data_IF_530463547875
#
_entry.id   IF_530463547875
#
_cell.length_a   1.000
_cell.length_b   1.000
_cell.length_c   1.000
_cell.angle_alpha   90.00
_cell.angle_beta   90.00
_cell.angle_gamma   90.00
#
_symmetry.space_group_name_H-M   'P 1'
#
loop_
_entity.id
_entity.type
_entity.pdbx_description
1 polymer ?
#
# COMPACT_ATOMS: atom_id res chain seq x y z
N UNK A 1 -22.20 4.66 -29.33
CA UNK A 1 -21.30 5.14 -29.21
C UNK A 1 -20.03 4.24 -28.46
N UNK A 2 -19.37 3.63 -29.25
CA UNK A 2 -18.16 2.74 -29.43
C UNK A 2 -17.09 2.99 -28.33
N UNK A 3 -17.73 2.96 -26.77
CA UNK A 3 -16.28 3.23 -25.74
C UNK A 3 -15.16 3.12 -26.17
N UNK A 4 -13.88 3.40 -26.70
CA UNK A 4 -12.76 3.18 -26.96
C UNK A 4 -12.41 2.86 -25.19
N UNK A 5 -11.79 1.20 -25.55
CA UNK A 5 -11.33 0.60 -24.42
C UNK A 5 -10.02 0.86 -24.22
N UNK A 6 -9.16 1.46 -25.45
CA UNK A 6 -7.94 1.89 -25.02
C UNK A 6 -7.55 3.18 -24.17
N UNK A 7 -6.17 3.71 -23.70
CA UNK A 7 -6.10 4.94 -23.25
C UNK A 7 -6.22 6.06 -24.28
N UNK A 8 -5.91 7.14 -24.63
CA UNK A 8 -5.85 8.01 -25.37
C UNK A 8 -4.54 7.89 -25.74
N UNK A 9 -3.83 7.78 -26.76
CA UNK A 9 -2.41 8.31 -27.07
C UNK A 9 -1.88 9.50 -26.27
N UNK A 10 -2.89 10.57 -26.19
CA UNK A 10 -2.51 11.78 -25.29
C UNK A 10 -2.26 11.71 -23.89
N UNK A 11 -2.97 10.83 -23.41
CA UNK A 11 -2.80 10.44 -21.99
C UNK A 11 -1.87 9.64 -22.02
N UNK A 12 -1.78 8.78 -22.44
CA UNK A 12 -0.16 7.75 -23.05
C UNK A 12 1.10 8.67 -22.52
N UNK A 13 0.88 9.64 -23.29
CA UNK A 13 2.16 10.13 -23.70
C UNK A 13 2.41 11.38 -22.51
N UNK A 14 0.97 12.00 -21.91
CA UNK A 14 1.68 12.78 -21.06
C UNK A 14 1.91 12.05 -19.57
N UNK A 15 1.59 10.92 -19.24
CA UNK A 15 2.22 10.01 -18.41
C UNK A 15 3.50 9.62 -18.72
N UNK A 16 3.41 9.05 -19.96
CA UNK A 16 5.03 8.39 -20.26
C UNK A 16 5.89 9.42 -20.04
N UNK A 17 6.11 11.03 -20.27
CA UNK A 17 6.86 12.00 -19.81
C UNK A 17 6.95 12.12 -18.49
N UNK A 18 6.36 11.81 -17.61
CA UNK A 18 6.27 11.84 -15.93
C UNK A 18 6.96 11.01 -15.53
N UNK A 19 6.97 9.54 -15.99
CA UNK A 19 7.84 7.68 -15.41
C UNK A 19 8.21 7.50 -16.14
N UNK A 20 8.60 7.69 -16.96
CA UNK A 20 9.59 6.99 -18.28
C UNK A 20 9.01 6.27 -18.96
N UNK A 21 9.39 5.75 -20.24
CA UNK A 21 8.75 4.78 -20.80
C UNK A 21 8.89 3.44 -20.39
N UNK A 22 9.79 3.19 -19.48
CA UNK A 22 10.00 1.82 -19.14
C UNK A 22 9.13 1.49 -17.50
N UNK A 23 7.91 2.48 -17.66
CA UNK A 23 7.52 2.49 -16.43
C UNK A 23 6.12 3.18 -16.87
N UNK A 24 5.85 2.52 -18.01
CA UNK A 24 4.05 2.61 -18.41
C UNK A 24 3.74 1.87 -19.12
N UNK A 25 2.75 0.56 -19.23
CA UNK A 25 2.38 0.07 -20.38
C UNK A 25 0.79 -0.42 -20.49
N UNK A 26 0.20 -0.47 -21.69
CA UNK A 26 -0.90 -0.91 -22.02
C UNK A 26 -0.80 -2.22 -23.16
N UNK A 27 0.19 -3.18 -22.68
CA UNK A 27 0.69 -4.17 -23.43
C UNK A 27 -0.69 -5.19 -22.46
N UNK A 28 -1.20 -6.12 -23.78
CA UNK A 28 -2.75 -6.74 -23.06
C UNK A 28 -2.68 -7.83 -22.34
N UNK A 29 -0.86 -8.64 -22.72
CA UNK A 29 -0.72 -9.95 -22.33
C UNK A 29 -0.62 -9.43 -20.43
N UNK A 30 0.06 -7.99 -19.90
CA UNK A 30 1.11 -7.82 -19.24
C UNK A 30 -0.49 -7.37 -17.91
N UNK A 31 -1.60 -6.22 -18.59
CA UNK A 31 -2.56 -6.08 -18.17
C UNK A 31 -3.62 -7.19 -17.90
N UNK A 32 -3.96 -8.28 -18.22
CA UNK A 32 -4.49 -9.33 -18.14
C UNK A 32 -4.01 -9.74 -16.38
N UNK A 33 -2.51 -10.02 -16.31
CA UNK A 33 -1.88 -9.81 -14.97
C UNK A 33 -2.75 -9.38 -14.09
N UNK A 34 -2.96 -7.58 -13.86
CA UNK A 34 -3.32 -7.21 -13.07
C UNK A 34 -4.64 -7.32 -13.27
N UNK A 35 -5.91 -8.00 -14.22
CA UNK A 35 -6.83 -8.03 -13.61
C UNK A 35 -7.37 -9.40 -12.65
N UNK A 36 -6.43 -10.37 -13.22
CA UNK A 36 -6.71 -11.71 -12.64
C UNK A 36 -6.51 -11.82 -11.05
N UNK A 37 -7.73 -12.24 -10.72
CA UNK A 37 -8.36 -12.41 -8.93
C UNK A 37 -7.82 -13.78 -8.76
N UNK A 38 -6.77 -14.21 -7.74
CA UNK A 38 -6.75 -15.49 -7.16
C UNK A 38 -7.89 -16.01 -6.41
N UNK A 39 -8.40 -15.02 -5.72
CA UNK A 39 -9.79 -15.19 -4.62
C UNK A 39 -10.94 -15.95 -5.18
N UNK A 40 -11.31 -16.86 -4.76
CA UNK A 40 -11.99 -17.71 -5.03
C UNK A 40 -13.66 -16.77 -4.89
N UNK A 41 -14.15 -16.10 -3.89
CA UNK A 41 -15.32 -15.00 -3.71
C UNK A 41 -15.64 -14.23 -4.58
N UNK A 42 -14.37 -13.65 -5.59
CA UNK A 42 -14.42 -12.61 -6.47
C UNK A 42 -15.19 -13.30 -7.88
N UNK A 43 -14.53 -14.55 -8.28
CA UNK A 43 -15.73 -15.20 -9.50
C UNK A 43 -16.86 -14.80 -10.17
N UNK A 44 -16.78 -13.92 -11.45
CA UNK A 44 -17.78 -13.46 -11.84
C UNK A 44 -18.88 -14.43 -12.31
N UNK A 45 -20.06 -14.14 -12.62
CA UNK A 45 -20.83 -15.02 -12.78
C UNK A 45 -20.53 -16.19 -14.30
N UNK A 46 -19.66 -15.83 -14.91
CA UNK A 46 -19.63 -16.67 -16.01
C UNK A 46 -18.01 -17.47 -15.85
N UNK A 47 -17.72 -17.43 -14.36
CA UNK A 47 -17.13 -17.56 -13.78
C UNK A 47 -15.45 -17.67 -13.51
N UNK A 48 -15.55 -16.63 -14.68
CA UNK A 48 -13.97 -15.87 -14.94
C UNK A 48 -12.99 -15.71 -13.98
N UNK A 49 -12.10 -15.48 -13.54
CA UNK A 49 -11.05 -14.83 -12.70
C UNK A 49 -10.54 -13.42 -12.63
N UNK A 50 -11.29 -13.45 -14.29
CA UNK A 50 -10.39 -11.71 -14.38
C UNK A 50 -11.47 -11.17 -14.24
N UNK A 51 -11.05 -9.88 -13.60
CA UNK A 51 -12.02 -8.69 -13.64
C UNK A 51 -11.95 -7.75 -15.06
N UNK A 52 -12.17 -6.91 -14.52
CA UNK A 52 -12.02 -5.80 -16.19
C UNK A 52 -10.44 -5.67 -16.20
N UNK A 53 -10.02 -5.49 -17.39
CA UNK A 53 -8.47 -5.00 -18.11
C UNK A 53 -8.63 -3.41 -17.49
N UNK A 54 -7.47 -2.78 -16.48
CA UNK A 54 -6.91 -1.83 -16.76
C UNK A 54 -6.60 -1.21 -18.59
N UNK A 55 -6.86 -0.43 -18.45
CA UNK A 55 -6.46 0.65 -19.40
C UNK A 55 -4.73 0.94 -20.05
N UNK A 56 -4.20 0.51 -19.12
CA UNK A 56 -2.86 0.90 -19.06
C UNK A 56 -2.28 0.53 -16.94
N UNK A 57 -1.10 -0.03 -17.14
CA UNK A 57 -0.14 -0.05 -15.69
C UNK A 57 1.06 1.24 -15.87
N UNK A 58 1.08 2.39 -14.62
CA UNK A 58 1.97 3.00 -14.58
C UNK A 58 2.29 2.26 -13.02
N UNK A 59 3.79 2.86 -13.23
CA UNK A 59 4.79 2.36 -11.72
C UNK A 59 5.37 3.85 -11.74
N UNK A 60 5.17 4.34 -10.57
CA UNK A 60 5.53 5.85 -10.00
C UNK A 60 6.75 5.74 -9.45
N UNK A 61 8.13 6.33 -9.21
CA UNK A 61 8.86 6.21 -7.51
C UNK A 61 8.75 6.97 -6.66
N UNK A 62 8.04 8.15 -6.89
CA UNK A 62 7.93 9.31 -5.84
C UNK A 62 6.58 9.65 -6.08
N UNK A 63 6.38 10.76 -4.72
CA UNK A 63 4.69 11.43 -4.25
C UNK A 63 4.51 12.15 -5.66
N UNK A 64 5.41 12.68 -6.26
CA UNK A 64 5.50 14.09 -6.83
C UNK A 64 5.16 13.23 -8.48
N UNK A 65 5.71 12.62 -8.59
CA UNK A 65 5.25 11.66 -9.71
C UNK A 65 3.42 10.71 -9.54
N UNK A 66 3.58 10.39 -8.41
CA UNK A 66 1.64 10.41 -8.03
C UNK A 66 0.80 11.10 -8.34
N UNK A 67 1.60 12.41 -7.77
CA UNK A 67 0.28 13.68 -8.01
C UNK A 67 0.15 14.33 -9.60
N UNK A 68 1.85 13.97 -10.22
CA UNK A 68 1.05 14.29 -11.45
C UNK A 68 1.04 13.75 -12.57
N UNK A 69 1.14 11.97 -11.74
CA UNK A 69 -0.07 11.39 -12.84
C UNK A 69 -1.54 11.21 -12.76
N UNK A 70 -1.88 11.74 -11.06
CA UNK A 70 -3.14 11.68 -10.83
C UNK A 70 -3.73 13.05 -11.51
N UNK A 71 -3.07 13.70 -11.70
CA UNK A 71 -3.69 15.37 -12.27
C UNK A 71 -4.07 15.23 -14.14
N UNK A 72 -2.87 14.22 -14.57
CA UNK A 72 -3.09 14.03 -15.95
C UNK A 72 -4.47 12.76 -16.26
N UNK A 73 -4.65 12.08 -15.21
CA UNK A 73 -5.99 11.17 -15.43
C UNK A 73 -7.21 11.74 -15.27
N UNK A 74 -7.10 12.94 -14.28
CA UNK A 74 -8.04 14.19 -13.95
C UNK A 74 -8.60 15.00 -15.62
N UNK A 75 -7.41 14.97 -15.95
CA UNK A 75 -7.72 16.03 -17.11
C UNK A 75 -8.16 15.51 -18.45
N UNK A 76 -7.77 13.96 -18.31
CA UNK A 76 -8.32 13.17 -19.66
C UNK A 76 -9.76 12.14 -18.90
N UNK A 77 -9.85 12.56 -18.04
CA UNK A 77 -11.46 11.67 -17.24
C UNK A 77 -10.88 10.28 -17.28
N UNK A 78 -9.54 10.00 -17.11
CA UNK A 78 -9.56 8.41 -16.20
C UNK A 78 -8.68 8.20 -15.04
N UNK A 79 -9.61 6.98 -14.50
CA UNK A 79 -9.83 6.58 -13.18
C UNK A 79 -8.17 5.95 -12.77
N UNK A 80 -8.10 6.04 -11.07
CA UNK A 80 -6.88 5.51 -11.05
C UNK A 80 -7.29 4.42 -9.78
N UNK A 81 -6.48 3.80 -9.66
CA UNK A 81 -6.83 2.36 -8.95
C UNK A 81 -5.29 2.08 -8.79
N UNK A 82 -4.96 2.36 -7.17
CA UNK A 82 -3.65 2.05 -6.77
C UNK A 82 -3.70 0.65 -6.37
N UNK A 83 -2.86 0.04 -6.24
CA UNK A 83 -2.03 -1.35 -5.90
C UNK A 83 -0.37 -1.27 -5.08
N UNK A 84 -0.29 -1.75 -4.30
CA UNK A 84 1.43 -2.01 -3.75
C UNK A 84 1.35 -3.44 -3.93
N UNK A 85 0.89 -4.24 -3.20
CA UNK A 85 1.53 -5.66 -3.57
C UNK A 85 0.25 -6.48 -3.80
N UNK A 86 -0.83 -6.30 -3.98
CA UNK A 86 -1.84 -6.71 -4.96
C UNK A 86 -2.30 -7.85 -4.13
N UNK A 87 -2.38 -7.91 -3.08
CA UNK A 87 -2.70 -9.06 -2.01
C UNK A 87 -4.28 -8.70 -1.77
N UNK A 88 -4.82 -7.86 -2.30
CA UNK A 88 -6.42 -7.44 -1.60
C UNK A 88 -7.08 -7.52 -3.25
N UNK A 89 -8.23 -8.21 -2.76
CA UNK A 89 -9.18 -8.32 -4.44
C UNK A 89 -9.96 -7.34 -4.44
N UNK A 90 -9.64 -6.28 -3.65
CA UNK A 90 -9.62 -4.87 -4.83
C UNK A 90 -8.78 -4.09 -5.46
N UNK A 91 -8.01 -4.66 -5.90
CA UNK A 91 -6.87 -4.14 -6.24
C UNK A 91 -6.90 -4.07 -8.59
N UNK A 92 -7.81 -4.86 -8.63
CA UNK A 92 -8.41 -5.02 -10.28
C UNK A 92 -9.62 -3.61 -10.36
N UNK A 93 -9.25 -3.03 -11.29
CA UNK A 93 -10.87 -2.25 -11.86
C UNK A 93 -12.05 -3.15 -11.38
N UNK A 94 -13.45 -2.46 -11.22
CA UNK A 94 -14.70 -3.08 -10.94
C UNK A 94 -15.81 -2.98 -12.24
N UNK A 95 -15.39 -2.37 -13.03
CA UNK A 95 -15.94 -1.92 -14.21
C UNK A 95 -15.79 -2.16 -15.61
N UNK A 96 -16.27 -2.64 -16.53
CA UNK A 96 -15.60 -2.50 -18.12
C UNK A 96 -15.92 -1.76 -18.79
N UNK A 97 -16.48 -0.50 -18.49
CA UNK A 97 -16.82 0.64 -19.23
C UNK A 97 -16.29 2.23 -18.61
N UNK A 98 -15.57 2.08 -17.68
CA UNK A 98 -14.70 2.91 -16.59
C UNK A 98 -13.13 2.74 -17.10
N UNK A 99 -12.89 3.93 -17.88
CA UNK A 99 -10.72 3.92 -17.96
C UNK A 99 -10.57 3.87 -16.98
N UNK A 100 -9.59 3.25 -16.70
CA UNK A 100 -8.85 3.03 -15.24
C UNK A 100 -7.47 2.75 -15.91
N UNK A 101 -6.52 3.41 -15.31
CA UNK A 101 -5.12 3.12 -15.04
C UNK A 101 -5.01 2.78 -13.76
N UNK A 102 -3.68 1.39 -13.24
CA UNK A 102 -3.47 0.99 -12.34
C UNK A 102 -2.33 1.29 -11.81
N UNK A 103 -1.99 2.25 -11.04
CA UNK A 103 -0.98 2.78 -10.08
C UNK A 103 -0.03 1.38 -9.42
N UNK A 104 0.56 0.85 -9.90
CA UNK A 104 1.77 -0.40 -8.91
C UNK A 104 2.65 0.28 -8.45
N UNK A 105 2.60 0.65 -7.09
CA UNK A 105 3.60 1.52 -6.07
C UNK A 105 4.75 0.42 -5.76
N UNK A 106 4.90 -0.64 -6.69
CA UNK A 106 5.92 -1.79 -6.22
C UNK A 106 7.43 -0.96 -6.24
N UNK A 107 7.74 0.12 -6.53
CA UNK A 107 9.24 0.76 -7.17
C UNK A 107 8.89 1.86 -5.82
N UNK A 108 8.18 2.24 -4.99
CA UNK A 108 8.20 2.91 -3.77
C UNK A 108 9.01 1.67 -2.82
N UNK A 109 9.72 1.53 -2.88
CA UNK A 109 9.93 0.02 -1.57
C UNK A 109 10.87 0.71 -0.85
N UNK A 110 11.13 2.04 -0.11
CA UNK A 110 12.35 2.61 0.55
C UNK A 110 11.74 2.40 2.20
N UNK A 111 12.91 1.75 2.81
CA UNK A 111 12.56 2.20 4.21
C UNK A 111 13.34 3.42 4.43
N UNK A 112 12.61 4.23 4.86
CA UNK A 112 13.23 5.90 4.71
C UNK A 112 14.09 5.97 6.00
N UNK A 113 13.63 5.31 7.49
CA UNK A 113 13.95 5.72 8.69
C UNK A 113 13.60 4.43 9.86
N UNK A 114 14.33 4.36 10.50
CA UNK A 114 14.02 3.68 11.54
C UNK A 114 14.87 4.25 12.47
N UNK A 115 13.51 4.68 13.30
CA UNK A 115 14.00 5.64 14.99
C UNK A 115 13.75 4.53 15.93
N UNK A 116 15.00 4.19 16.33
CA UNK A 116 15.35 3.42 17.57
C UNK A 116 14.85 3.83 18.86
N UNK A 117 14.96 4.53 19.15
CA UNK A 117 14.51 5.10 20.13
C UNK A 117 13.28 5.70 20.67
N UNK A 118 12.58 6.01 19.54
CA UNK A 118 11.14 6.45 19.40
C UNK A 118 10.32 4.99 18.98
N UNK A 119 10.95 4.09 18.62
CA UNK A 119 10.50 2.89 18.18
C UNK A 119 9.40 2.95 16.36
N UNK A 120 9.88 4.09 15.91
CA UNK A 120 9.20 4.08 14.85
C UNK A 120 9.84 4.08 13.51
N UNK A 121 9.04 3.56 12.26
CA UNK A 121 9.65 3.00 11.00
C UNK A 121 8.75 4.05 10.20
N UNK A 122 9.34 4.63 9.14
CA UNK A 122 9.27 5.06 7.85
C UNK A 122 9.31 4.55 6.39
N UNK A 123 8.57 4.30 6.08
CA UNK A 123 7.97 3.56 4.87
C UNK A 123 7.35 4.07 3.77
N UNK A 124 8.07 3.83 2.59
CA UNK A 124 7.12 3.46 1.11
C UNK A 124 6.05 2.52 1.20
N UNK A 125 4.87 2.69 0.24
CA UNK A 125 3.70 2.18 -0.19
C UNK A 125 4.74 0.54 -0.55
N UNK A 126 5.54 0.03 -1.14
CA UNK A 126 6.23 -0.88 -1.76
C UNK A 126 6.54 -2.01 -0.67
N UNK A 127 6.89 -1.36 0.49
CA UNK A 127 7.93 -2.17 1.23
C UNK A 127 6.92 -2.83 1.98
N UNK A 128 7.32 -4.60 1.72
CA UNK A 128 6.73 -5.50 2.43
C UNK A 128 6.94 -5.66 4.10
N UNK A 129 5.89 -6.06 4.81
CA UNK A 129 5.72 -6.74 6.17
C UNK A 129 7.52 -7.20 6.44
N UNK A 130 8.02 -8.60 5.71
CA UNK A 130 8.97 -9.19 5.69
C UNK A 130 10.21 -8.19 5.55
N UNK A 131 10.28 -7.24 4.63
CA UNK A 131 11.37 -6.67 4.44
C UNK A 131 11.59 -5.60 5.94
N UNK A 132 10.46 -5.00 5.90
CA UNK A 132 10.54 -4.18 7.46
C UNK A 132 10.84 -4.83 8.68
N UNK A 133 10.25 -6.35 9.15
CA UNK A 133 10.58 -6.92 10.25
C UNK A 133 12.20 -7.56 10.15
N UNK A 134 12.81 -7.84 8.95
CA UNK A 134 14.19 -7.89 8.92
C UNK A 134 14.62 -7.16 9.42
N UNK A 135 14.71 -6.45 8.56
CA UNK A 135 15.37 -4.58 9.63
C UNK A 135 15.17 -4.33 10.52
N UNK A 136 14.27 -4.24 11.47
CA UNK A 136 13.85 -3.70 12.56
C UNK A 136 14.51 -5.10 13.80
N UNK A 137 13.98 -5.95 13.40
CA UNK A 137 14.37 -7.36 14.49
C UNK A 137 16.04 -7.51 14.49
N UNK A 138 17.22 -6.99 13.73
CA UNK A 138 18.41 -6.46 13.83
C UNK A 138 18.36 -5.47 15.10
N UNK A 139 17.74 -4.88 15.38
CA UNK A 139 18.11 -3.32 16.13
C UNK A 139 17.08 -3.75 17.25
N UNK A 140 16.25 -5.33 17.38
CA UNK A 140 15.79 -5.44 18.82
C UNK A 140 14.66 -4.84 18.49
N UNK A 141 13.67 -4.91 17.89
CA UNK A 141 12.50 -4.39 17.20
C UNK A 141 11.67 -5.14 16.50
N UNK A 142 10.40 -5.13 16.94
CA UNK A 142 9.20 -5.76 15.60
C UNK A 142 8.34 -4.95 15.04
N UNK A 143 7.55 -5.33 14.36
CA UNK A 143 6.12 -4.62 13.43
C UNK A 143 5.03 -6.36 13.94
N UNK A 144 3.86 -4.94 13.73
CA UNK A 144 2.61 -6.37 13.42
C UNK A 144 3.04 -6.81 12.17
N UNK A 145 3.07 -7.69 12.44
CA UNK A 145 2.72 -8.42 11.23
C UNK A 145 0.74 -9.02 10.23
N UNK A 146 -0.41 -8.51 9.53
CA UNK A 146 -1.31 -8.97 9.55
C UNK A 146 -1.43 -10.15 9.13
N UNK A 147 -2.74 -10.77 8.94
CA UNK A 147 -3.10 -12.18 9.23
C UNK A 147 -3.30 -12.57 7.50
N UNK A 148 -3.18 -11.97 6.81
CA UNK A 148 -2.83 -11.95 4.89
C UNK A 148 -1.53 -12.54 4.71
N UNK A 149 -0.22 -11.81 5.74
CA UNK A 149 1.03 -12.63 5.33
C UNK A 149 1.73 -11.73 4.96
N UNK A 150 2.64 -12.07 5.66
CA UNK A 150 4.41 -10.97 5.25
C UNK A 150 4.76 -10.36 4.67
N UNK A 151 4.11 -11.10 2.75
CA UNK A 151 4.27 -9.98 1.52
C UNK A 151 3.31 -9.04 1.63
N UNK A 152 2.46 -8.79 2.58
CA UNK A 152 1.65 -7.59 2.31
C UNK A 152 2.46 -5.93 2.75
N UNK A 153 1.83 -5.00 2.03
CA UNK A 153 2.46 -3.65 2.14
C UNK A 153 2.50 -3.51 3.65
N UNK A 154 3.13 -2.62 3.77
CA UNK A 154 3.30 -1.57 5.36
C UNK A 154 2.06 -0.68 5.50
N UNK A 155 2.09 0.25 4.31
CA UNK A 155 1.26 1.25 3.86
C UNK A 155 -0.08 0.43 4.22
N UNK A 156 -0.65 0.02 2.63
CA UNK A 156 -1.48 -0.41 2.89
C UNK A 156 -2.52 -1.00 4.12
N UNK A 157 -1.12 -2.10 4.73
CA UNK A 157 -2.61 -2.90 6.02
C UNK A 157 -2.72 -1.68 7.20
N UNK A 158 -1.91 -0.67 7.25
CA UNK A 158 -1.89 0.74 8.13
C UNK A 158 -3.01 1.32 7.69
N UNK A 159 -3.55 1.96 6.54
CA UNK A 159 -4.08 2.71 5.87
C UNK A 159 -5.65 2.40 5.42
N UNK A 160 -5.23 1.75 4.04
CA UNK A 160 -6.21 0.86 3.51
C UNK A 160 -6.89 -0.15 4.00
N UNK A 161 -6.33 -0.84 4.87
CA UNK A 161 -7.15 -2.17 5.24
C UNK A 161 -6.99 -2.30 6.65
N UNK A 162 -8.44 -2.30 7.39
CA UNK A 162 -8.00 -2.88 8.67
C UNK A 162 -7.36 -4.11 9.02
N UNK A 163 -5.72 -4.23 9.66
CA UNK A 163 -4.87 -5.28 9.70
C UNK A 163 -5.00 -6.07 11.04
N UNK A 164 -5.48 -6.97 11.32
CA UNK A 164 -4.82 -7.58 12.65
C UNK A 164 -3.86 -9.34 12.19
N UNK A 165 -3.45 -9.22 13.35
CA UNK A 165 -2.37 -10.63 13.02
C UNK A 165 -2.09 -11.10 14.67
N UNK A 166 -1.31 -12.09 14.53
CA UNK A 166 -0.83 -12.64 15.61
C UNK A 166 -0.25 -11.92 17.15
N UNK A 167 0.15 -10.60 16.57
CA UNK A 167 0.80 -9.66 17.09
C UNK A 167 -0.62 -8.69 18.18
N UNK A 168 -1.81 -8.52 17.05
CA UNK A 168 -2.75 -7.52 17.38
C UNK A 168 -2.77 -7.30 18.82
N UNK A 169 -2.65 -8.45 19.43
CA UNK A 169 -3.32 -9.27 21.07
C UNK A 169 -2.63 -7.65 21.92
N UNK A 170 -1.18 -7.10 21.74
CA UNK A 170 -0.40 -6.55 22.37
C UNK A 170 0.14 -5.31 21.53
N UNK A 171 -0.07 -5.32 20.13
CA UNK A 171 0.34 -4.06 19.45
C UNK A 171 -0.86 -3.49 19.31
N UNK A 172 -1.90 -4.22 18.79
CA UNK A 172 -3.03 -3.88 18.59
C UNK A 172 -3.20 -3.36 16.94
N UNK A 173 -3.99 -3.45 15.77
CA UNK A 173 -4.09 -3.40 14.82
C UNK A 173 -2.96 -3.00 14.03
N UNK A 174 -2.56 -2.94 12.80
CA UNK A 174 -1.68 -2.25 11.78
C UNK A 174 -2.04 -0.62 11.72
N UNK A 175 -3.48 -0.39 11.97
CA UNK A 175 -4.57 0.91 11.71
C UNK A 175 -3.83 1.77 13.23
N UNK A 176 -3.82 1.16 14.18
CA UNK A 176 -3.60 1.25 15.43
C UNK A 176 -2.43 1.82 15.81
N UNK A 177 -1.06 1.32 15.26
CA UNK A 177 0.66 1.66 15.08
C UNK A 177 0.13 2.80 13.81
N UNK A 178 -0.71 3.11 13.14
CA UNK A 178 -0.18 4.35 11.74
C UNK A 178 -0.24 5.78 13.19
N UNK A 179 0.98 6.33 12.75
CA UNK A 179 1.32 7.37 13.34
C UNK A 179 1.53 9.03 12.37
N UNK A 180 1.78 8.44 11.07
CA UNK A 180 1.61 9.57 9.77
C UNK A 180 1.50 8.98 8.81
N UNK A 181 0.94 10.42 8.44
CA UNK A 181 0.96 9.67 6.45
C UNK A 181 1.31 10.47 5.73
N UNK A 182 1.51 10.31 4.59
CA UNK A 182 1.76 10.84 3.28
C UNK A 182 0.91 10.28 1.73
N UNK A 183 -0.26 11.19 1.41
CA UNK A 183 -0.91 10.46 0.27
C UNK A 183 -1.10 11.58 -0.92
N UNK A 184 -1.84 10.97 -1.99
CA UNK A 184 -1.68 12.15 -3.18
C UNK A 184 -3.53 11.84 -2.91
N UNK A 185 -4.41 12.77 -2.93
CA UNK A 185 -5.57 13.14 -2.77
C UNK A 185 -6.21 12.61 -4.65
N UNK A 186 -7.59 12.63 -4.48
CA UNK A 186 -8.27 12.39 -5.98
C UNK A 186 -7.96 13.58 -7.03
N UNK A 187 -7.62 14.93 -6.29
CA UNK A 187 -7.32 15.98 -7.22
C UNK A 187 -5.62 16.35 -7.49
N UNK A 188 -5.12 15.21 -6.87
CA UNK A 188 -3.43 15.40 -7.33
C UNK A 188 -2.61 16.15 -6.21
N UNK A 189 -3.21 16.06 -5.03
CA UNK A 189 -2.73 17.23 -3.82
C UNK A 189 -1.89 16.55 -3.31
N UNK A 190 -0.79 16.92 -2.68
CA UNK A 190 -0.21 15.81 -1.29
C UNK A 190 -0.56 16.02 -0.33
N UNK A 191 -1.23 15.55 0.65
CA UNK A 191 -1.50 15.76 2.16
C UNK A 191 -0.44 15.15 3.20
N UNK A 192 -0.51 15.49 4.17
CA UNK A 192 0.39 15.00 4.47
C UNK A 192 -0.22 15.23 6.51
N UNK A 193 0.10 13.99 7.20
CA UNK A 193 -0.69 14.39 8.77
C UNK A 193 0.27 14.01 10.18
N UNK A 194 -0.54 14.87 10.96
CA UNK A 194 0.61 14.32 12.57
C UNK A 194 1.60 15.38 12.12
N UNK A 195 2.76 15.49 12.66
CA UNK A 195 3.69 16.85 12.86
C UNK A 195 4.70 16.63 11.49
N UNK A 196 4.43 15.68 10.70
CA UNK A 196 4.48 16.08 9.22
C UNK A 196 4.17 17.19 8.22
N UNK A 197 2.74 17.55 8.50
CA UNK A 197 2.12 18.40 8.05
C UNK A 197 2.50 20.08 8.58
N UNK A 198 3.43 20.07 9.32
CA UNK A 198 3.78 21.49 10.39
C UNK A 198 5.62 21.79 9.98
N UNK A 199 6.21 20.55 9.26
CA UNK A 199 7.41 20.52 8.81
C UNK A 199 8.16 20.00 9.98
N UNK A 200 8.00 18.90 10.96
CA UNK A 200 8.21 18.93 12.07
C UNK A 200 8.74 16.99 11.98
N UNK A 201 8.96 16.75 10.89
CA UNK A 201 9.34 15.37 10.37
C UNK A 201 8.17 14.27 10.95
N UNK A 202 8.59 12.92 10.65
CA UNK A 202 7.78 11.96 10.88
C UNK A 202 7.25 11.92 12.29
N UNK A 203 7.74 11.66 13.76
CA UNK A 203 7.29 11.76 14.52
C UNK A 203 5.97 12.17 14.89
N UNK A 204 5.20 11.29 15.40
CA UNK A 204 3.77 12.21 15.92
C UNK A 204 3.50 12.66 17.22
N UNK A 205 3.39 13.98 17.17
CA UNK A 205 3.06 14.53 18.26
C UNK A 205 1.73 15.20 18.05
N UNK A 206 0.31 14.68 18.58
CA UNK A 206 -0.69 14.30 17.84
C UNK A 206 -1.05 15.05 19.59
N UNK A 207 -1.56 16.61 19.20
CA UNK A 207 -1.91 17.51 20.53
C UNK A 207 -3.53 16.35 21.17
N UNK A 208 -4.07 16.92 22.33
CA UNK A 208 -5.62 16.73 22.00
C UNK A 208 -6.26 17.08 21.33
N UNK A 209 -7.43 16.28 21.02
CA UNK A 209 -8.24 16.70 20.13
C UNK A 209 -8.60 15.75 19.00
N UNK A 210 -9.44 15.81 18.00
CA UNK A 210 -9.68 15.35 16.55
C UNK A 210 -8.32 15.14 15.76
N UNK A 211 -8.21 13.57 15.67
CA UNK A 211 -6.85 12.96 14.62
C UNK A 211 -6.76 12.76 13.21
N UNK A 212 -6.50 13.83 12.43
CA UNK A 212 -6.81 13.53 11.26
C UNK A 212 -6.39 11.43 10.43
N UNK A 213 -5.74 11.37 11.50
CA UNK A 213 -5.38 9.79 11.44
C UNK A 213 -6.72 8.66 11.55
N UNK A 214 -7.63 9.45 12.31
CA UNK A 214 -8.72 8.85 12.22
C UNK A 214 -9.91 8.69 10.98
N UNK A 215 -9.63 9.81 10.27
CA UNK A 215 -9.93 9.40 9.01
C UNK A 215 -9.55 8.08 8.31
N UNK A 216 -8.42 7.53 8.14
CA UNK A 216 -7.76 6.78 7.78
C UNK A 216 -7.61 5.89 8.26
N UNK A 217 -8.09 5.44 9.49
CA UNK A 217 -7.54 4.26 10.68
C UNK A 217 -9.14 3.41 10.61
N UNK A 218 -10.13 4.14 10.00
CA UNK A 218 -11.51 3.06 10.18
C UNK A 218 -11.27 1.93 10.28
N UNK A 219 -12.59 1.32 11.27
CA UNK A 219 -12.79 -0.22 11.17
C UNK A 219 -12.60 -1.31 9.57
N UNK A 220 -12.87 -0.27 8.68
CA UNK A 220 -13.04 -1.03 6.87
C UNK A 220 -11.53 -0.71 6.49
N UNK A 221 -10.43 0.69 7.38
CA UNK A 221 -9.82 1.49 6.28
C UNK A 221 -10.47 1.96 5.25
N UNK A 222 -9.61 2.50 4.33
CA UNK A 222 -9.48 3.92 3.72
C UNK A 222 -10.25 3.14 1.99
N UNK A 223 -9.70 1.88 1.61
CA UNK A 223 -9.67 1.07 0.38
C UNK A 223 -9.34 1.72 -0.72
N UNK A 224 -8.18 2.48 -0.62
CA UNK A 224 -8.13 3.73 -2.00
C UNK A 224 -8.87 4.66 -1.87
N UNK A 225 -10.09 4.62 -1.50
CA UNK A 225 -11.26 5.67 -1.44
C UNK A 225 -11.09 7.10 -1.11
N UNK A 226 -9.66 7.32 -0.67
CA UNK A 226 -9.35 8.55 -0.35
C UNK A 226 -7.87 9.40 -1.33
N UNK A 227 -8.06 7.98 -2.71
CA UNK A 227 -6.53 8.76 -3.12
C UNK A 227 -5.52 7.62 -2.66
N UNK A 228 -3.97 8.03 -3.25
CA UNK A 228 -3.05 6.87 -3.25
C UNK A 228 -2.22 7.18 -1.95
N UNK A 229 -1.98 6.44 -1.55
CA UNK A 229 -0.89 6.41 -0.11
C UNK A 229 0.06 6.03 -0.58
N UNK A 230 0.96 6.95 -0.19
CA UNK A 230 2.48 6.85 -0.90
C UNK A 230 3.37 6.60 0.21
N UNK A 231 3.30 7.36 1.89
CA UNK A 231 4.42 6.65 2.84
C UNK A 231 3.68 6.81 4.11
N UNK A 232 4.00 5.91 4.71
CA UNK A 232 3.65 6.38 6.58
C UNK A 232 4.58 5.99 7.58
N UNK A 233 4.28 6.82 8.64
CA UNK A 233 5.03 6.16 9.69
C UNK A 233 4.14 5.43 10.45
N UNK A 234 4.97 3.70 10.98
CA UNK A 234 4.19 2.80 12.15
C UNK A 234 4.99 2.96 13.38
N UNK A 235 4.61 2.74 14.09
CA UNK A 235 5.02 2.50 15.58
C UNK A 235 5.58 0.89 15.52
N UNK A 236 6.59 0.46 15.76
CA UNK A 236 7.25 -0.62 16.18
C UNK A 236 7.36 -1.05 18.29
N UNK A 237 7.86 -2.38 17.99
CA UNK A 237 7.74 -3.01 19.48
C UNK A 237 8.78 -3.27 19.82
N UNK A 238 8.95 -3.47 20.90
CA UNK A 238 10.45 -4.58 21.48
C UNK A 238 10.01 -6.14 21.06
N UNK A 239 11.75 -6.24 20.69
CA UNK A 239 11.76 -7.77 20.34
C UNK A 239 13.04 -8.55 20.75
N UNK A 240 13.06 -9.15 22.02
CA UNK A 240 14.08 -9.86 22.85
C UNK A 240 14.66 -11.02 21.97
N UNK A 241 14.16 -11.53 20.61
CA UNK A 241 14.79 -12.59 20.03
C UNK A 241 13.77 -13.59 19.81
N UNK A 242 14.00 -14.54 19.69
CA UNK A 242 13.64 -15.93 19.62
C UNK A 242 13.27 -16.23 20.88
N UNK A 243 12.57 -17.30 21.62
CA UNK A 243 12.68 -18.25 22.81
C UNK A 243 14.16 -18.72 22.93
N UNK A 244 15.31 -18.84 23.62
CA UNK A 244 15.77 -19.93 23.67
C UNK A 244 15.14 -20.71 24.87
N UNK A 245 14.99 -22.27 23.60
CA UNK A 245 14.65 -23.33 24.28
C UNK A 245 15.34 -23.84 24.97
N UNK A 246 15.26 -24.17 26.24
CA UNK A 246 15.96 -25.16 27.31
C UNK A 246 16.78 -26.82 26.74
N UNK A 247 17.76 -26.85 26.37
CA UNK A 247 17.84 -28.71 25.83
C UNK A 247 17.18 -29.33 26.73
N UNK A 248 15.83 -30.37 26.08
CA UNK A 248 15.35 -30.95 27.15
C UNK A 248 15.89 -32.24 26.91
N UNK A 249 17.63 -32.64 26.42
CA UNK A 249 17.78 -34.19 26.27
C UNK A 249 17.56 -34.70 25.06
N UNK A 250 16.18 -34.57 24.72
CA UNK A 250 15.69 -35.14 23.53
C UNK A 250 15.77 -34.27 22.20
N UNK A 251 15.58 -34.33 20.55
CA UNK A 251 15.72 -33.84 19.58
C UNK A 251 14.37 -33.13 19.79
N UNK A 252 14.17 -31.97 19.59
CA UNK A 252 13.06 -31.31 19.05
C UNK A 252 11.93 -31.47 18.38
N UNK A 253 11.13 -32.79 18.53
CA UNK A 253 9.93 -33.19 17.65
C UNK A 253 9.21 -31.96 17.27
N UNK A 254 9.61 -31.40 15.67
CA UNK A 254 9.01 -30.88 15.01
C UNK A 254 7.52 -31.78 14.80
N UNK A 255 6.78 -30.96 15.09
CA UNK A 255 5.22 -31.66 14.49
C UNK A 255 4.82 -30.50 13.75
N UNK A 256 4.71 -30.92 12.53
CA UNK A 256 4.09 -30.07 11.10
C UNK A 256 3.15 -30.06 11.34
#
# INVERSE_FOLDING_TARGET
MEISRDISRDAYRAIEDIVGPDNITDDPAILDGYAFQWLAELVRPERSHYMPRPWAVVMPLTTEEVAAVTRVCNKYHVKVKPISTGWYHWAAPLKDDEPTVQFDLRRMNRILEIDEKNMVAVVESGVICAQLQAEVMKRGLNINIIGAGCSTSIVASASAYFGGGPSSYFMGSNSDNLLGQEWVTPAGEIVRTGSLSSGCGWFCGEGPGPSARAITRGTLGTRGGLGVFTKCAVKLGPWEGPPVLQPTGKPPAYRL
#
